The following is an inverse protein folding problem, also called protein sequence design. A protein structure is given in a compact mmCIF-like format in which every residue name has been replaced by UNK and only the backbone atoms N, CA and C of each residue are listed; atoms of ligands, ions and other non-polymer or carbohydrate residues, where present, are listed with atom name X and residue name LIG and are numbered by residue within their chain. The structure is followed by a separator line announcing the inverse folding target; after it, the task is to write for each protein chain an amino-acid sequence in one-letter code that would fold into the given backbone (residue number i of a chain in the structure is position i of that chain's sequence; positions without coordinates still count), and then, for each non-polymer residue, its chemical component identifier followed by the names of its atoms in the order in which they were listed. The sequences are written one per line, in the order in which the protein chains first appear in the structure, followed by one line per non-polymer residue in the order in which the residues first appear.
data_IF_352184777630
#
_entry.id   IF_352184777630
#
_cell.length_a   1.000
_cell.length_b   1.000
_cell.length_c   1.000
_cell.angle_alpha   90.00
_cell.angle_beta   90.00
_cell.angle_gamma   90.00
#
_symmetry.space_group_name_H-M   'P 1'
#
loop_
_entity.id
_entity.type
_entity.pdbx_description
1 polymer ?
#
# COMPACT_ATOMS: atom_id res chain seq x y z
N UNK A 1 -0.91 4.90 13.14
CA UNK A 1 -1.02 4.75 11.79
C UNK A 1 -1.58 5.82 11.13
N UNK A 2 -0.48 6.18 10.20
CA UNK A 2 -0.92 7.53 9.12
C UNK A 2 -0.70 7.31 7.88
N UNK A 3 -2.23 7.15 7.63
CA UNK A 3 -2.64 6.71 6.18
C UNK A 3 -2.49 8.21 5.32
N UNK A 4 -2.06 8.25 4.14
CA UNK A 4 -2.04 9.22 3.08
C UNK A 4 -2.60 8.15 1.75
N UNK A 5 -3.67 9.10 1.09
CA UNK A 5 -3.88 9.21 -0.15
C UNK A 5 -3.86 10.49 -1.25
N UNK A 6 -4.22 10.48 -1.88
CA UNK A 6 -3.86 11.69 -3.35
C UNK A 6 -4.81 11.68 -3.89
N UNK A 7 -5.41 13.29 -4.23
CA UNK A 7 -6.92 13.28 -4.85
C UNK A 7 -6.80 12.45 -5.84
N UNK A 8 -8.06 12.42 -6.31
CA UNK A 8 -8.48 11.54 -7.77
C UNK A 8 -8.42 12.46 -9.42
N UNK A 9 -6.73 12.02 -9.65
CA UNK A 9 -6.33 13.00 -10.81
C UNK A 9 -5.71 14.49 -10.04
N UNK A 10 -5.16 14.41 -8.57
CA UNK A 10 -4.43 15.74 -8.84
C UNK A 10 -3.02 14.80 -8.07
N UNK A 11 -2.24 15.85 -7.56
CA UNK A 11 -0.77 15.65 -7.08
C UNK A 11 -0.54 15.79 -5.17
N UNK A 12 -1.87 16.38 -4.77
CA UNK A 12 -2.17 16.86 -3.79
C UNK A 12 -2.04 15.54 -2.60
N UNK A 13 -0.94 15.45 -1.69
CA UNK A 13 -1.15 14.18 -0.38
C UNK A 13 -2.11 14.54 0.89
N UNK A 14 -2.98 13.90 1.04
CA UNK A 14 -3.81 14.08 2.10
C UNK A 14 -3.74 13.37 3.04
N UNK A 15 -3.00 13.33 4.57
CA UNK A 15 -3.48 12.72 5.41
C UNK A 15 -4.86 12.23 6.06
N UNK A 16 -5.25 10.92 6.08
CA UNK A 16 -6.47 10.66 5.79
C UNK A 16 -6.81 9.91 7.67
N UNK A 17 -8.33 10.26 7.85
CA UNK A 17 -8.46 10.42 9.64
C UNK A 17 -8.98 8.65 9.81
N UNK A 18 -9.41 8.52 8.60
CA UNK A 18 -10.43 7.65 8.30
C UNK A 18 -10.30 6.37 7.28
N UNK A 19 -10.40 5.21 6.68
CA UNK A 19 -10.18 5.27 5.36
C UNK A 19 -11.01 3.30 5.35
N UNK A 20 -12.00 3.21 4.33
CA UNK A 20 -12.56 2.19 4.16
C UNK A 20 -12.28 1.46 2.74
N UNK A 21 -12.12 0.34 2.99
CA UNK A 21 -12.05 -0.46 1.79
C UNK A 21 -13.00 -1.01 1.08
N UNK A 22 -13.66 -0.33 -0.28
CA UNK A 22 -14.84 -1.57 -0.61
C UNK A 22 -14.19 -2.57 -1.48
N UNK A 23 -14.49 -3.71 -1.52
CA UNK A 23 -13.52 -4.92 -2.07
C UNK A 23 -14.45 -6.26 -2.34
N UNK A 24 -14.11 -7.32 -2.96
CA UNK A 24 -14.57 -8.74 -2.81
C UNK A 24 -14.01 -9.46 -1.99
N UNK A 25 -14.48 -10.34 -1.84
CA UNK A 25 -13.45 -11.25 -1.12
C UNK A 25 -11.99 -11.73 -1.50
N UNK A 26 -12.03 -11.82 -2.77
CA UNK A 26 -10.66 -12.14 -3.81
C UNK A 26 -9.88 -10.79 -3.67
N UNK A 27 -10.38 -9.67 -3.49
CA UNK A 27 -9.18 -8.87 -3.26
C UNK A 27 -8.91 -8.74 -1.80
N UNK A 28 -9.96 -8.54 -1.17
CA UNK A 28 -9.69 -8.72 0.50
C UNK A 28 -8.16 -9.55 0.55
N UNK A 29 -8.43 -11.30 -0.15
CA UNK A 29 -7.64 -12.23 0.16
C UNK A 29 -6.09 -11.67 -0.45
N UNK A 30 -6.07 -11.21 -1.41
CA UNK A 30 -4.99 -10.17 -2.41
C UNK A 30 -4.64 -9.16 -1.57
N UNK A 31 -5.03 -8.43 -0.23
CA UNK A 31 -4.85 -7.11 0.56
C UNK A 31 -4.35 -8.30 1.40
N UNK A 32 -4.35 -9.23 1.89
CA UNK A 32 -4.01 -9.98 3.31
C UNK A 32 -2.63 -10.56 2.72
N UNK A 33 -2.48 -10.78 1.48
CA UNK A 33 -1.31 -11.58 1.07
C UNK A 33 -0.04 -10.50 0.70
N UNK A 34 -0.49 -9.74 0.21
CA UNK A 34 0.59 -8.14 -0.20
C UNK A 34 0.74 -7.75 1.19
N UNK A 35 -0.14 -7.52 2.09
CA UNK A 35 0.47 -6.97 3.55
C UNK A 35 1.23 -8.27 4.44
N UNK A 36 0.92 -9.15 4.26
CA UNK A 36 1.96 -10.24 4.80
C UNK A 36 3.55 -10.16 3.67
N UNK A 37 3.23 -10.03 2.72
CA UNK A 37 5.03 -10.03 1.89
C UNK A 37 5.12 -8.60 2.04
N UNK A 38 4.93 -7.27 2.46
CA UNK A 38 5.82 -6.58 2.95
C UNK A 38 5.95 -5.58 4.00
N UNK A 39 5.35 -7.18 5.47
CA UNK A 39 5.62 -7.18 6.42
C UNK A 39 6.92 -8.00 6.72
N UNK A 40 7.24 -9.33 6.04
CA UNK A 40 8.06 -9.61 5.83
C UNK A 40 9.53 -9.19 5.35
N UNK A 41 8.83 -8.14 4.40
CA UNK A 41 10.38 -7.52 3.24
C UNK A 41 10.77 -6.54 4.09
N UNK A 42 9.83 -5.95 4.99
CA UNK A 42 10.43 -4.72 5.74
C UNK A 42 10.70 -5.16 7.16
N UNK A 43 10.24 -6.46 7.80
CA UNK A 43 10.75 -6.72 9.17
C UNK A 43 12.10 -7.16 8.72
N UNK A 44 13.09 -6.59 9.54
CA UNK A 44 14.71 -7.01 9.62
C UNK A 44 15.28 -6.39 8.87
N UNK A 45 15.10 -5.47 8.14
CA UNK A 45 15.92 -3.87 7.65
C UNK A 45 16.26 -2.99 8.88
N UNK A 46 17.40 -3.38 9.32
CA UNK A 46 17.58 -2.36 10.21
C UNK A 46 18.31 -1.04 9.25
N UNK A 47 17.91 -0.43 8.72
CA UNK A 47 17.93 0.94 8.06
C UNK A 47 17.41 2.27 8.54
N UNK A 48 18.40 3.14 8.34
CA UNK A 48 17.75 4.58 8.76
C UNK A 48 16.94 5.08 7.36
N UNK A 49 17.19 4.57 6.32
CA UNK A 49 15.71 5.10 5.38
C UNK A 49 14.83 4.49 5.54
N UNK A 50 13.44 5.09 5.07
CA UNK A 50 12.05 4.90 4.63
C UNK A 50 12.12 3.45 3.56
N UNK A 51 11.24 2.45 4.16
CA UNK A 51 11.14 1.51 3.18
C UNK A 51 9.84 1.69 2.38
N UNK A 52 9.49 1.72 1.35
CA UNK A 52 7.94 1.81 0.47
C UNK A 52 8.10 0.69 0.00
N UNK A 53 6.55 -0.20 -0.58
CA UNK A 53 6.71 -1.20 -1.48
C UNK A 53 5.12 -0.85 -1.73
N UNK A 54 4.92 -1.03 -3.20
CA UNK A 54 3.64 -0.63 -3.93
C UNK A 54 3.16 -2.23 -4.36
N UNK A 55 1.83 -1.90 -4.42
CA UNK A 55 1.02 -2.91 -5.04
C UNK A 55 1.38 -3.26 -6.32
N UNK A 56 1.00 -2.63 -7.02
CA UNK A 56 1.44 -2.46 -8.84
C UNK A 56 2.98 -3.07 -9.09
N UNK A 57 4.12 -3.02 -8.63
CA UNK A 57 5.16 -3.62 -8.21
C UNK A 57 5.32 -5.44 -7.95
N UNK A 58 4.14 -5.57 -7.05
CA UNK A 58 3.69 -7.29 -6.30
C UNK A 58 3.22 -7.53 -6.98
N UNK A 59 1.90 -6.86 -7.46
CA UNK A 59 0.88 -7.56 -8.46
C UNK A 59 0.56 -7.63 -10.15
N UNK A 60 1.24 -9.15 -10.31
CA UNK A 60 1.59 -9.43 -11.58
C UNK A 60 0.18 -9.23 -12.64
N UNK A 61 -0.85 -8.64 -12.01
CA UNK A 61 -2.12 -9.07 -12.53
C UNK A 61 -2.53 -7.51 -12.34
N UNK A 62 -2.00 -6.13 -12.13
CA UNK A 62 -2.25 -4.92 -11.88
C UNK A 62 -2.64 -4.27 -13.41
N UNK A 63 -3.09 -3.24 -13.51
CA UNK A 63 -3.59 -2.46 -14.61
C UNK A 63 -3.29 -1.03 -14.03
N UNK A 64 -3.04 -0.12 -15.18
CA UNK A 64 -2.59 1.28 -15.11
C UNK A 64 -4.56 1.95 -14.90
N UNK A 65 -5.46 1.62 -15.15
CA UNK A 65 -6.34 1.88 -14.55
C UNK A 65 -6.82 1.56 -12.85
N UNK A 66 -6.11 0.57 -12.19
CA UNK A 66 -6.31 0.43 -10.80
C UNK A 66 -5.34 0.94 -10.18
N UNK A 67 -6.03 1.65 -8.81
CA UNK A 67 -5.24 2.10 -7.86
C UNK A 67 -4.32 1.45 -7.39
N UNK A 68 -3.61 2.47 -7.31
CA UNK A 68 -1.78 1.97 -6.43
C UNK A 68 -2.25 2.01 -5.01
N UNK A 69 -1.47 0.96 -3.99
CA UNK A 69 -1.73 1.23 -2.22
C UNK A 69 -0.39 1.04 -2.54
N UNK A 70 0.55 1.82 -1.29
CA UNK A 70 1.77 2.32 -1.07
C UNK A 70 1.66 2.10 0.16
N UNK A 71 2.84 0.96 0.92
CA UNK A 71 3.01 0.98 2.05
C UNK A 71 4.43 1.03 2.61
N UNK A 72 4.36 2.30 3.43
CA UNK A 72 5.53 2.77 3.59
C UNK A 72 5.59 2.05 5.24
N UNK A 73 7.35 2.01 5.79
CA UNK A 73 7.64 1.88 7.11
C UNK A 73 8.71 2.43 7.52
N UNK A 74 9.11 2.84 8.90
CA UNK A 74 10.06 3.86 9.30
C UNK A 74 10.40 3.29 10.19
N UNK A 75 11.65 2.22 10.25
CA UNK A 75 11.95 1.53 11.42
C UNK A 75 13.26 1.91 12.19
#
# INVERSE_FOLDING_TARGET
MKIYGYEMNGEELLELEETSIDCTLEELEKLIEFFSYVKKKHYGKKSNSMCHTHLRDWDTTWKESTPDLIIVSNN
#
